data_IF_432925722582
#
_entry.id   IF_432925722582
#
_cell.length_a   1.000
_cell.length_b   1.000
_cell.length_c   1.000
_cell.angle_alpha   90.00
_cell.angle_beta   90.00
_cell.angle_gamma   90.00
#
_symmetry.space_group_name_H-M   'P 1'
#
loop_
_entity.id
_entity.type
_entity.pdbx_description
1 polymer ?
#
# COMPACT_ATOMS: atom_id res chain seq x y z
N UNK A 1 32.80 -39.82 -6.26
CA UNK A 1 31.42 -39.08 -6.21
C UNK A 1 31.77 -37.74 -5.29
N UNK A 2 31.86 -36.68 -6.36
CA UNK A 2 31.81 -35.38 -5.55
C UNK A 2 29.88 -35.02 -5.94
N UNK A 3 29.23 -35.03 -4.30
CA UNK A 3 27.90 -34.10 -4.28
C UNK A 3 28.06 -33.00 -4.86
N UNK A 4 27.67 -32.16 -5.85
CA UNK A 4 27.55 -31.10 -6.16
C UNK A 4 26.09 -30.88 -5.72
N UNK A 5 26.48 -30.14 -4.32
CA UNK A 5 24.97 -29.48 -3.82
C UNK A 5 24.95 -28.58 -4.51
N UNK A 6 23.43 -28.52 -5.26
CA UNK A 6 22.77 -27.59 -5.92
C UNK A 6 22.52 -26.15 -4.64
N UNK A 7 23.12 -24.91 -5.00
CA UNK A 7 22.94 -23.97 -4.72
C UNK A 7 21.40 -23.43 -5.36
N UNK A 8 20.55 -23.16 -4.62
CA UNK A 8 19.41 -23.00 -4.99
C UNK A 8 19.13 -21.23 -5.88
N UNK A 9 18.81 -21.39 -6.69
CA UNK A 9 18.74 -19.69 -7.95
C UNK A 9 18.35 -18.94 -6.77
N UNK A 10 18.69 -17.74 -6.67
CA UNK A 10 18.81 -16.90 -6.04
C UNK A 10 17.67 -15.82 -6.17
N UNK A 11 16.47 -15.30 -5.96
CA UNK A 11 15.24 -14.74 -6.48
C UNK A 11 15.77 -13.72 -7.46
N UNK A 12 14.62 -13.38 -7.94
CA UNK A 12 14.67 -12.03 -9.11
C UNK A 12 14.59 -10.34 -8.46
N UNK A 13 15.13 -9.67 -8.54
CA UNK A 13 15.20 -8.60 -8.46
C UNK A 13 13.85 -7.56 -8.14
N UNK A 14 13.02 -8.33 -8.69
CA UNK A 14 11.71 -8.19 -8.31
C UNK A 14 10.97 -9.03 -7.56
N UNK A 15 11.03 -10.50 -7.02
CA UNK A 15 10.61 -10.95 -6.07
C UNK A 15 11.20 -10.47 -5.05
N UNK A 16 12.78 -10.35 -4.72
CA UNK A 16 13.45 -9.42 -3.67
C UNK A 16 12.73 -8.09 -3.39
N UNK A 17 12.31 -7.46 -4.17
CA UNK A 17 11.53 -5.95 -3.72
C UNK A 17 10.32 -6.08 -3.60
N UNK A 18 9.33 -7.14 -3.85
CA UNK A 18 8.30 -7.76 -3.22
C UNK A 18 8.11 -7.81 -2.02
N UNK A 19 9.04 -9.36 -1.64
CA UNK A 19 9.39 -9.54 -0.22
C UNK A 19 9.72 -8.16 0.31
N UNK A 20 10.35 -7.31 0.32
CA UNK A 20 10.92 -5.80 1.36
C UNK A 20 10.03 -5.77 1.53
N UNK A 21 8.95 -4.85 0.76
CA UNK A 21 7.27 -4.42 0.73
C UNK A 21 6.48 -5.15 1.76
N UNK A 22 6.45 -6.32 1.43
CA UNK A 22 5.95 -7.15 2.18
C UNK A 22 6.57 -6.92 4.07
N UNK A 23 8.15 -7.48 4.22
CA UNK A 23 8.32 -7.32 5.62
C UNK A 23 8.12 -5.96 5.90
N UNK A 24 8.37 -4.86 5.12
CA UNK A 24 8.14 -3.61 5.55
C UNK A 24 6.95 -2.94 5.82
N UNK A 25 5.95 -3.30 5.48
CA UNK A 25 4.12 -2.82 5.98
C UNK A 25 3.97 -4.13 6.80
N UNK A 26 4.37 -5.67 7.13
CA UNK A 26 4.14 -6.72 8.24
C UNK A 26 5.02 -6.09 9.90
N UNK A 27 6.19 -5.14 9.24
CA UNK A 27 6.61 -4.84 10.46
C UNK A 27 6.21 -3.38 11.06
N UNK A 28 5.40 -2.89 10.56
CA UNK A 28 4.67 -1.55 10.61
C UNK A 28 3.19 -1.48 10.53
N UNK A 29 2.51 -2.51 10.69
CA UNK A 29 1.70 -2.34 11.10
C UNK A 29 1.01 -3.00 12.46
N UNK A 30 -0.11 -2.03 12.87
CA UNK A 30 -0.66 -2.03 14.20
C UNK A 30 -1.03 -3.94 15.08
N UNK A 31 -0.87 -4.62 14.15
CA UNK A 31 -1.28 -6.18 14.37
C UNK A 31 -0.14 -7.20 14.00
N UNK A 32 0.95 -6.31 13.37
CA UNK A 32 2.48 -7.06 13.36
C UNK A 32 1.66 -8.13 11.88
N UNK A 33 1.00 -7.74 11.00
CA UNK A 33 0.88 -8.47 9.79
C UNK A 33 -0.22 -9.31 10.00
N UNK A 34 -1.08 -9.46 11.46
CA UNK A 34 -1.68 -11.11 10.98
C UNK A 34 -2.97 -10.87 10.41
N UNK A 35 -3.32 -9.54 9.96
CA UNK A 35 -4.53 -8.96 8.53
C UNK A 35 -3.33 -9.55 7.20
N UNK A 36 -2.68 -9.26 7.23
CA UNK A 36 -1.81 -9.44 5.40
C UNK A 36 -1.71 -10.71 5.36
N UNK A 37 -1.80 -11.81 6.37
CA UNK A 37 -1.95 -13.16 6.10
C UNK A 37 -3.65 -13.49 5.56
N UNK A 38 -4.05 -12.84 5.88
CA UNK A 38 -5.97 -13.20 5.28
C UNK A 38 -6.14 -12.42 4.18
N UNK A 39 -6.57 -13.61 3.00
CA UNK A 39 -6.18 -12.98 1.61
C UNK A 39 -7.85 -12.37 1.45
N UNK A 40 -9.08 -12.14 2.56
CA UNK A 40 -10.38 -11.51 2.57
C UNK A 40 -10.11 -10.35 3.30
N UNK A 41 -8.75 -9.96 3.50
CA UNK A 41 -9.10 -8.42 4.60
C UNK A 41 -8.45 -7.38 3.49
N UNK A 42 -9.20 -6.36 3.69
CA UNK A 42 -8.93 -4.86 3.07
C UNK A 42 -7.07 -4.77 3.36
N UNK A 43 -6.17 -5.16 4.14
CA UNK A 43 -4.92 -4.66 4.28
C UNK A 43 -4.47 -5.93 3.54
N UNK A 44 -4.63 -7.05 3.29
CA UNK A 44 -4.30 -8.14 2.05
C UNK A 44 -4.55 -7.33 0.60
N UNK A 45 -5.63 -7.29 0.53
CA UNK A 45 -6.07 -6.30 -0.71
C UNK A 45 -5.33 -4.97 -1.42
N UNK A 46 -5.06 -4.11 0.40
CA UNK A 46 -4.09 -2.56 -0.49
C UNK A 46 -2.49 -3.69 -0.49
N UNK A 47 -2.33 -3.94 0.05
CA UNK A 47 -0.93 -5.09 0.15
C UNK A 47 -0.61 -6.02 -1.55
N UNK A 48 -1.72 -6.35 -1.73
CA UNK A 48 -2.11 -6.69 -2.97
C UNK A 48 -1.78 -5.45 -4.72
N UNK A 49 -2.67 -4.89 -4.16
CA UNK A 49 -2.93 -3.20 -4.69
C UNK A 49 -1.45 -2.68 -5.20
N UNK A 50 -0.69 -2.77 -4.11
CA UNK A 50 1.20 -2.13 -3.98
C UNK A 50 1.57 -2.80 -5.26
N UNK A 51 1.41 -4.17 -4.92
CA UNK A 51 2.64 -5.32 -5.39
C UNK A 51 2.57 -5.54 -6.89
N UNK A 52 1.08 -4.94 -7.34
CA UNK A 52 0.66 -5.69 -8.70
C UNK A 52 0.59 -4.13 -9.26
N UNK A 53 0.78 -3.24 -8.92
CA UNK A 53 1.01 -1.48 -9.32
C UNK A 53 2.58 -1.24 -10.16
N UNK A 54 1.82 -1.00 -11.57
CA UNK A 54 3.44 -0.77 -12.34
C UNK A 54 3.87 0.82 -11.87
N UNK A 55 3.42 1.40 -11.20
CA UNK A 55 3.29 2.72 -10.39
C UNK A 55 4.93 2.05 -9.41
N UNK A 56 4.36 1.65 -8.21
CA UNK A 56 4.77 0.30 -7.18
C UNK A 56 6.23 0.11 -7.60
N UNK A 57 6.03 -0.83 -8.49
CA UNK A 57 6.83 -1.46 -9.18
C UNK A 57 8.12 -1.09 -10.19
N UNK A 58 7.80 -0.12 -11.00
CA UNK A 58 8.97 0.43 -11.08
C UNK A 58 9.46 2.11 -10.71
N UNK A 59 8.76 2.60 -9.39
CA UNK A 59 9.15 3.32 -9.17
C UNK A 59 10.27 3.37 -7.34
N UNK A 60 10.99 4.03 -7.57
CA UNK A 60 11.55 4.46 -6.15
C UNK A 60 11.31 5.13 -5.14
N UNK A 61 10.14 4.17 -4.58
CA UNK A 61 9.56 5.32 -3.22
C UNK A 61 10.09 4.68 -1.85
N UNK A 62 10.20 6.02 -1.12
CA UNK A 62 10.62 5.95 0.28
C UNK A 62 9.83 5.22 1.11
N UNK A 63 10.25 4.29 2.32
CA UNK A 63 9.61 3.45 2.86
C UNK A 63 8.09 4.30 3.63
N UNK A 64 7.99 5.50 3.89
CA UNK A 64 6.95 6.45 4.27
C UNK A 64 6.25 6.43 2.76
N UNK A 65 5.94 6.73 1.56
CA UNK A 65 5.58 6.70 0.68
C UNK A 65 4.43 5.41 0.35
N UNK A 66 5.10 4.18 0.37
CA UNK A 66 4.97 2.95 0.24
C UNK A 66 3.75 2.65 1.93
N UNK A 67 4.14 3.20 3.24
CA UNK A 67 3.19 3.07 4.46
C UNK A 67 1.87 4.13 4.36
N UNK A 68 2.02 5.13 3.42
CA UNK A 68 1.33 5.63 3.36
C UNK A 68 0.12 5.55 2.54
N UNK A 69 0.50 5.06 1.32
CA UNK A 69 -0.79 4.42 0.37
C UNK A 69 -0.92 3.41 0.78
N UNK A 70 -0.51 2.30 1.49
CA UNK A 70 -0.83 1.35 2.17
C UNK A 70 -2.15 1.48 3.24
N UNK A 71 -2.02 2.32 4.17
CA UNK A 71 -2.78 3.05 4.95
C UNK A 71 -3.70 3.34 4.04
N UNK A 72 -3.81 4.55 2.84
CA UNK A 72 -5.05 4.90 2.37
C UNK A 72 -5.79 3.58 1.45
N UNK A 73 -5.06 3.11 1.39
CA UNK A 73 -5.28 1.87 -0.03
C UNK A 73 -6.56 1.05 1.25
N UNK A 74 -5.69 1.06 2.37
CA UNK A 74 -6.84 0.10 3.47
C UNK A 74 -7.64 0.91 3.86
N UNK A 75 -7.70 1.64 4.23
CA UNK A 75 -9.24 2.71 4.02
C UNK A 75 -10.14 2.08 2.98
N UNK A 76 -9.55 2.92 2.01
CA UNK A 76 -10.55 2.69 0.62
C UNK A 76 -11.34 1.23 1.00
N UNK A 77 -10.81 0.34 0.82
CA UNK A 77 -10.86 -1.69 0.95
C UNK A 77 -11.98 -1.82 2.08
N UNK A 78 -11.61 -1.10 3.52
CA UNK A 78 -12.46 -1.70 4.84
C UNK A 78 -13.40 -0.54 4.54
N UNK A 79 -13.71 0.18 3.98
CA UNK A 79 -14.99 0.83 4.08
C UNK A 79 -15.43 1.36 2.91
N UNK A 80 -15.48 0.23 1.90
CA UNK A 80 -16.16 -0.13 1.03
C UNK A 80 -16.21 0.73 -0.20
N UNK A 81 -15.02 1.08 -0.56
CA UNK A 81 -14.55 2.23 -1.46
C UNK A 81 -14.93 2.02 -3.09
N UNK A 82 -15.34 0.51 -3.40
CA UNK A 82 -16.11 0.57 -4.77
C UNK A 82 -17.55 1.35 -4.51
N UNK A 83 -18.30 1.47 -3.75
CA UNK A 83 -19.74 2.25 -3.23
C UNK A 83 -19.18 3.49 -2.95
N UNK A 84 -18.29 3.93 -3.05
CA UNK A 84 -18.31 5.24 -2.46
C UNK A 84 -18.87 6.45 -3.92
N UNK A 85 -19.39 7.63 -3.10
CA UNK A 85 -20.12 8.27 -4.65
C UNK A 85 -18.89 9.74 -5.07
N UNK A 86 -17.51 8.97 -4.82
CA UNK A 86 -16.60 9.75 -5.28
C UNK A 86 -15.07 8.66 -4.98
N UNK A 87 -15.19 8.52 -6.23
CA UNK A 87 -14.11 7.25 -6.20
C UNK A 87 -13.44 7.65 -7.57
N UNK A 88 -12.66 8.89 -8.04
CA UNK A 88 -12.18 9.07 -9.02
C UNK A 88 -10.51 8.54 -8.61
N UNK A 89 -9.93 7.96 -9.45
CA UNK A 89 -8.93 7.46 -9.65
C UNK A 89 -8.08 6.57 -8.19
N UNK A 90 -8.55 6.77 -7.49
CA UNK A 90 -8.79 5.50 -6.51
C UNK A 90 -8.24 4.03 -6.73
N UNK A 91 -7.12 3.32 -6.11
CA UNK A 91 -5.93 2.06 -6.65
C UNK A 91 -5.44 2.20 -7.73
N UNK A 92 -5.31 3.74 -8.79
CA UNK A 92 -4.78 3.67 -9.94
C UNK A 92 -3.34 3.66 -10.23
N UNK A 93 -3.17 5.00 -9.60
CA UNK A 93 -1.68 5.20 -9.60
C UNK A 93 -1.19 6.16 -8.43
N UNK A 94 -0.77 7.39 -8.27
CA UNK A 94 0.42 8.43 -6.76
C UNK A 94 -1.79 8.83 -6.37
N UNK A 95 -1.47 8.24 -4.99
CA UNK A 95 -2.66 9.06 -3.96
C UNK A 95 -2.96 10.08 -4.03
N UNK A 96 -1.42 11.24 -4.48
CA UNK A 96 -1.83 12.51 -4.65
C UNK A 96 -2.53 12.97 -5.96
N UNK A 97 -3.18 11.73 -6.64
CA UNK A 97 -3.99 12.03 -7.70
C UNK A 97 -5.62 11.25 -7.31
N UNK A 98 -5.87 11.05 -6.02
CA UNK A 98 -6.80 10.50 -5.77
C UNK A 98 -8.38 11.59 -5.28
N UNK A 99 -9.13 11.00 -5.76
CA UNK A 99 -10.56 12.31 -5.13
C UNK A 99 -10.82 12.03 -4.06
N UNK A 100 -10.35 13.93 -3.51
CA UNK A 100 -10.65 14.10 -1.79
C UNK A 100 -8.80 13.97 -1.03
N UNK A 101 -8.12 13.49 -1.67
CA UNK A 101 -6.58 13.26 -0.98
C UNK A 101 -6.02 14.53 -1.31
N UNK A 102 -5.41 15.31 -0.57
CA UNK A 102 -4.73 16.97 -1.15
C UNK A 102 -3.10 16.40 -0.29
N UNK A 103 -2.61 15.99 -1.07
CA UNK A 103 -0.57 16.20 -0.77
C UNK A 103 -0.04 17.49 -0.50
N UNK A 104 0.96 17.32 0.09
CA UNK A 104 2.28 18.63 0.11
C UNK A 104 3.43 18.04 -0.50
N UNK A 105 3.78 18.73 -1.32
CA UNK A 105 5.53 18.14 -2.28
C UNK A 105 6.45 19.03 -1.56
N UNK A 106 7.44 17.71 -0.87
CA UNK A 106 8.51 18.08 -0.28
C UNK A 106 9.89 18.25 -1.14
N UNK A 107 10.30 19.28 -2.01
CA UNK A 107 11.81 20.03 -2.38
C UNK A 107 12.94 18.64 -1.92
N UNK A 108 12.99 18.32 -0.60
CA UNK A 108 14.29 18.04 -0.22
C UNK A 108 14.12 16.49 -0.90
N UNK A 109 12.86 15.91 -0.62
CA UNK A 109 12.62 14.23 -0.43
C UNK A 109 12.02 13.73 -1.91
N UNK A 110 11.73 14.90 -3.05
CA UNK A 110 11.66 14.91 -4.29
C UNK A 110 10.56 13.83 -4.19
N UNK A 111 9.26 13.97 -2.93
CA UNK A 111 8.41 13.10 -2.78
C UNK A 111 7.01 13.79 -2.00
N UNK A 112 6.27 13.32 -2.62
CA UNK A 112 4.30 14.17 -1.80
C UNK A 112 3.78 13.40 -1.02
N UNK A 113 3.42 13.94 0.18
CA UNK A 113 3.11 13.71 1.33
C UNK A 113 1.79 13.53 1.18
N UNK A 114 0.75 12.81 1.70
CA UNK A 114 -0.69 12.89 1.94
C UNK A 114 -0.81 14.02 3.30
N UNK A 115 -1.22 15.32 3.50
CA UNK A 115 -1.78 16.07 4.35
C UNK A 115 -3.08 15.82 4.84
N UNK A 116 -4.05 15.89 3.88
CA UNK A 116 -5.60 15.70 4.01
C UNK A 116 -6.37 14.80 3.25
N UNK A 117 -7.96 14.48 3.84
CA UNK A 117 -8.79 13.55 3.00
C UNK A 117 -9.76 14.10 3.38
N UNK A 118 -10.36 13.87 2.56
CA UNK A 118 -12.03 15.14 2.46
C UNK A 118 -12.94 13.62 1.76
N UNK A 119 -13.18 13.03 3.26
CA UNK A 119 -14.12 11.37 2.76
C UNK A 119 -16.01 12.01 3.23
N UNK A 120 -16.27 13.19 3.77
CA UNK A 120 -17.32 13.52 4.07
C UNK A 120 -18.16 13.29 2.94
N UNK A 121 -19.55 13.43 3.86
CA UNK A 121 -20.58 12.44 3.00
C UNK A 121 -20.31 11.50 1.48
N UNK A 122 -18.87 10.48 1.78
CA UNK A 122 -18.33 9.77 0.96
C UNK A 122 -19.03 8.67 0.66
N UNK A 123 -20.68 8.28 1.83
CA UNK A 123 -21.07 6.92 1.84
C UNK A 123 -20.12 5.98 1.95
N UNK A 124 -18.82 6.16 3.33
CA UNK A 124 -18.47 5.12 3.59
C UNK A 124 -18.75 4.47 4.33
N UNK A 125 -19.04 2.62 4.54
CA UNK A 125 -19.39 1.43 4.94
C UNK A 125 -18.88 0.76 5.40
N UNK A 126 -18.58 0.59 6.40
CA UNK A 126 -17.46 -0.65 7.58
C UNK A 126 -16.44 0.18 8.51
N UNK A 127 -15.47 0.03 8.81
CA UNK A 127 -14.64 0.58 9.84
C UNK A 127 -13.35 1.26 9.38
N UNK A 128 -13.00 2.75 9.97
CA UNK A 128 -11.87 3.66 9.83
C UNK A 128 -10.44 2.05 10.39
N UNK A 129 -9.59 1.63 9.40
CA UNK A 129 -8.25 0.78 9.86
C UNK A 129 -7.79 1.79 11.07
N UNK A 130 -6.71 1.08 11.31
CA UNK A 130 -6.08 1.50 12.32
C UNK A 130 -4.29 2.09 11.73
N UNK A 131 -4.14 1.24 10.32
CA UNK A 131 -3.90 1.91 9.47
C UNK A 131 -3.02 3.40 8.99
N UNK A 132 -4.54 4.27 9.27
CA UNK A 132 -4.89 5.34 8.93
C UNK A 132 -3.78 5.97 9.74
N UNK A 133 -2.88 5.63 10.74
CA UNK A 133 -1.79 6.61 11.74
C UNK A 133 -0.37 5.91 11.49
N UNK A 134 -0.40 5.49 10.33
CA UNK A 134 1.00 4.59 10.17
C UNK A 134 1.99 5.41 9.99
#
# INVERSE_FOLDING_TARGET
DGDYETIAPTSSPTEEYLQDIYELIRKSSPDSGAALSNQDSPQYAAWKWITENDYFLYGVFSEEKILESYALATLYHSTNGENWWMTYSWLDDDPCFWGGVECYYDWWTDYSHTTELYLSQNNLAGTIPREISM
#
